data_IF_408483514594
#
_entry.id   IF_408483514594
#
_cell.length_a   1.000
_cell.length_b   1.000
_cell.length_c   1.000
_cell.angle_alpha   90.00
_cell.angle_beta   90.00
_cell.angle_gamma   90.00
#
_symmetry.space_group_name_H-M   'P 1'
#
loop_
_entity.id
_entity.type
_entity.pdbx_description
1 polymer ?
2 non-polymer ?
3 non-polymer ?
4 water ?
#
# COMPACT_ATOMS: atom_id res chain seq x y z
N UNK A 35 -5.37 17.74 -7.35
CA UNK A 35 -6.55 17.60 -6.44
C UNK A 35 -7.56 16.56 -7.02
N UNK A 36 -8.02 16.82 -8.23
CA UNK A 36 -8.70 15.81 -9.04
C UNK A 36 -7.66 15.01 -9.81
N UNK A 37 -6.58 15.68 -10.20
CA UNK A 37 -5.40 15.03 -10.78
C UNK A 37 -4.96 13.74 -10.10
N UNK A 38 -5.03 13.69 -8.78
CA UNK A 38 -4.62 12.51 -8.01
C UNK A 38 -5.54 11.27 -8.14
N UNK A 39 -6.85 11.48 -8.21
CA UNK A 39 -7.78 10.42 -8.61
C UNK A 39 -7.51 9.97 -10.03
N UNK A 40 -7.19 10.91 -10.89
CA UNK A 40 -6.76 10.61 -12.26
C UNK A 40 -5.51 9.74 -12.31
N UNK A 41 -4.52 10.04 -11.47
CA UNK A 41 -3.27 9.25 -11.44
C UNK A 41 -3.55 7.83 -10.98
N UNK A 42 -4.41 7.68 -9.99
CA UNK A 42 -4.79 6.34 -9.51
C UNK A 42 -5.57 5.54 -10.56
N UNK A 43 -6.51 6.17 -11.27
CA UNK A 43 -7.16 5.55 -12.40
C UNK A 43 -6.19 5.11 -13.49
N UNK A 44 -5.20 5.95 -13.78
CA UNK A 44 -4.20 5.62 -14.79
C UNK A 44 -3.15 4.62 -14.30
N UNK A 45 -3.18 4.25 -13.02
CA UNK A 45 -2.30 3.17 -12.55
C UNK A 45 -2.97 1.86 -12.95
N UNK A 46 -2.52 1.29 -14.06
CA UNK A 46 -3.19 0.16 -14.68
C UNK A 46 -3.09 -1.10 -13.81
N UNK A 47 -1.94 -1.33 -13.20
CA UNK A 47 -1.77 -2.47 -12.31
C UNK A 47 -2.82 -2.40 -11.20
N UNK A 48 -2.91 -1.25 -10.56
CA UNK A 48 -3.93 -1.06 -9.53
C UNK A 48 -5.35 -1.32 -10.05
N UNK A 49 -5.76 -0.54 -11.03
CA UNK A 49 -7.17 -0.47 -11.39
C UNK A 49 -7.63 -1.74 -12.12
N UNK A 50 -6.79 -2.26 -12.99
CA UNK A 50 -7.08 -3.49 -13.71
C UNK A 50 -7.08 -4.72 -12.79
N UNK A 51 -6.27 -4.72 -11.73
CA UNK A 51 -6.31 -5.84 -10.77
C UNK A 51 -7.69 -5.91 -10.09
N UNK A 52 -8.22 -4.75 -9.72
CA UNK A 52 -9.53 -4.70 -9.10
C UNK A 52 -10.62 -5.06 -10.12
N UNK A 53 -10.53 -4.48 -11.31
CA UNK A 53 -11.41 -4.79 -12.44
C UNK A 53 -11.48 -6.31 -12.63
N UNK A 54 -10.32 -6.94 -12.84
CA UNK A 54 -10.22 -8.38 -13.13
C UNK A 54 -10.78 -9.20 -11.98
N UNK A 55 -10.40 -8.87 -10.75
CA UNK A 55 -10.95 -9.55 -9.59
C UNK A 55 -12.48 -9.55 -9.64
N UNK A 56 -13.06 -8.38 -9.84
CA UNK A 56 -14.50 -8.24 -9.74
C UNK A 56 -15.23 -8.90 -10.93
N UNK A 57 -14.74 -8.63 -12.14
CA UNK A 57 -15.38 -9.11 -13.36
C UNK A 57 -15.20 -10.63 -13.52
N UNK A 58 -14.08 -11.19 -13.08
CA UNK A 58 -13.81 -12.61 -13.23
C UNK A 58 -14.27 -13.45 -12.05
N UNK A 59 -14.83 -12.83 -11.00
CA UNK A 59 -15.49 -13.53 -9.92
C UNK A 59 -16.87 -12.93 -9.62
N UNK A 60 -17.74 -12.86 -10.65
CA UNK A 60 -19.07 -12.25 -10.46
C UNK A 60 -19.95 -12.92 -9.41
N UNK A 61 -19.69 -14.20 -9.13
CA UNK A 61 -20.46 -14.92 -8.08
C UNK A 61 -20.26 -14.26 -6.73
N UNK A 62 -19.13 -13.57 -6.54
CA UNK A 62 -18.92 -12.84 -5.28
C UNK A 62 -19.87 -11.62 -5.15
N UNK A 63 -20.27 -11.05 -6.28
CA UNK A 63 -21.08 -9.83 -6.31
C UNK A 63 -22.57 -10.00 -6.65
N UNK A 64 -22.90 -11.09 -7.32
CA UNK A 64 -24.22 -11.27 -7.92
C UNK A 64 -25.29 -11.20 -6.86
N UNK A 65 -26.21 -10.24 -6.98
CA UNK A 65 -27.30 -10.05 -6.02
C UNK A 65 -26.83 -9.74 -4.60
N UNK A 66 -25.60 -9.27 -4.43
CA UNK A 66 -25.11 -8.96 -3.09
C UNK A 66 -25.21 -7.47 -2.80
N UNK A 67 -25.15 -7.13 -1.52
CA UNK A 67 -25.01 -5.74 -1.08
C UNK A 67 -23.53 -5.47 -0.79
N UNK A 68 -22.98 -4.48 -1.51
CA UNK A 68 -21.56 -4.15 -1.48
C UNK A 68 -21.33 -2.75 -0.87
N UNK A 69 -20.30 -2.62 0.00
CA UNK A 69 -19.81 -1.34 0.53
C UNK A 69 -18.43 -1.01 -0.05
N UNK A 70 -18.33 0.15 -0.69
CA UNK A 70 -17.09 0.64 -1.28
C UNK A 70 -16.55 1.77 -0.39
N UNK A 71 -15.57 1.43 0.42
CA UNK A 71 -15.03 2.35 1.42
C UNK A 71 -13.93 3.20 0.79
N UNK A 72 -14.18 4.51 0.77
CA UNK A 72 -13.27 5.47 0.14
C UNK A 72 -13.43 5.35 -1.36
N UNK A 73 -14.63 5.59 -1.86
CA UNK A 73 -14.97 5.19 -3.24
C UNK A 73 -14.38 6.09 -4.31
N UNK A 74 -13.94 7.29 -3.93
CA UNK A 74 -13.34 8.21 -4.91
C UNK A 74 -14.36 8.54 -6.01
N UNK A 75 -13.94 8.41 -7.26
CA UNK A 75 -14.80 8.63 -8.40
C UNK A 75 -15.89 7.56 -8.59
N UNK A 76 -15.86 6.50 -7.77
CA UNK A 76 -16.90 5.47 -7.79
C UNK A 76 -16.62 4.32 -8.74
N UNK A 77 -15.39 4.26 -9.28
CA UNK A 77 -15.07 3.26 -10.30
C UNK A 77 -15.26 1.82 -9.81
N UNK A 78 -14.86 1.54 -8.58
CA UNK A 78 -15.00 0.19 -8.04
C UNK A 78 -16.48 -0.17 -7.82
N UNK A 79 -17.26 0.82 -7.40
CA UNK A 79 -18.69 0.62 -7.25
C UNK A 79 -19.36 0.31 -8.59
N UNK A 80 -18.93 0.97 -9.65
CA UNK A 80 -19.47 0.68 -10.96
C UNK A 80 -19.04 -0.71 -11.45
N UNK A 81 -17.81 -1.13 -11.19
CA UNK A 81 -17.42 -2.52 -11.51
C UNK A 81 -18.36 -3.53 -10.81
N UNK A 82 -18.57 -3.29 -9.52
CA UNK A 82 -19.39 -4.16 -8.72
C UNK A 82 -20.85 -4.22 -9.25
N UNK A 83 -21.41 -3.08 -9.62
CA UNK A 83 -22.73 -3.04 -10.25
C UNK A 83 -22.76 -3.85 -11.54
N UNK A 84 -21.75 -3.65 -12.37
CA UNK A 84 -21.67 -4.36 -13.63
C UNK A 84 -21.56 -5.87 -13.40
N UNK A 85 -20.92 -6.26 -12.31
CA UNK A 85 -20.77 -7.67 -12.01
C UNK A 85 -22.03 -8.28 -11.35
N UNK A 86 -23.06 -7.47 -11.14
CA UNK A 86 -24.40 -7.96 -10.75
C UNK A 86 -24.77 -7.63 -9.32
N UNK A 87 -24.09 -6.67 -8.69
CA UNK A 87 -24.44 -6.33 -7.32
C UNK A 87 -25.90 -5.88 -7.28
N UNK A 88 -26.61 -6.22 -6.21
CA UNK A 88 -27.98 -5.80 -6.07
C UNK A 88 -27.98 -4.33 -5.65
N UNK A 89 -27.10 -3.97 -4.73
CA UNK A 89 -26.97 -2.59 -4.26
C UNK A 89 -25.50 -2.33 -3.94
N UNK A 90 -25.02 -1.14 -4.26
CA UNK A 90 -23.68 -0.73 -3.86
C UNK A 90 -23.74 0.58 -3.12
N UNK A 91 -23.09 0.61 -1.96
CA UNK A 91 -22.94 1.82 -1.18
C UNK A 91 -21.49 2.35 -1.25
N UNK A 92 -21.32 3.53 -1.85
CA UNK A 92 -20.01 4.16 -1.98
C UNK A 92 -19.86 5.32 -1.03
N UNK A 93 -18.84 5.25 -0.18
CA UNK A 93 -18.64 6.27 0.84
C UNK A 93 -17.29 6.97 0.64
N UNK A 94 -17.30 8.28 0.74
CA UNK A 94 -16.06 9.03 0.69
C UNK A 94 -16.27 10.37 1.38
N UNK A 95 -15.28 10.80 2.15
CA UNK A 95 -15.40 12.07 2.90
C UNK A 95 -15.06 13.24 2.02
N UNK A 96 -14.26 13.00 1.00
CA UNK A 96 -13.78 14.04 0.10
C UNK A 96 -14.84 14.60 -0.87
N UNK A 97 -14.53 15.78 -1.40
CA UNK A 97 -15.33 16.49 -2.41
C UNK A 97 -15.52 15.69 -3.70
N UNK A 98 -14.59 14.77 -3.96
CA UNK A 98 -14.67 13.89 -5.11
C UNK A 98 -16.04 13.19 -5.17
N UNK A 99 -16.69 13.00 -4.02
CA UNK A 99 -17.97 12.29 -3.99
C UNK A 99 -19.05 12.94 -4.87
N UNK A 100 -19.01 14.27 -4.99
CA UNK A 100 -19.95 14.98 -5.83
C UNK A 100 -19.70 14.67 -7.28
N UNK A 101 -18.44 14.54 -7.67
CA UNK A 101 -18.14 14.04 -9.02
C UNK A 101 -18.71 12.60 -9.23
N UNK A 102 -18.46 11.74 -8.26
CA UNK A 102 -18.94 10.34 -8.29
C UNK A 102 -20.43 10.29 -8.51
N UNK A 103 -21.16 11.19 -7.85
CA UNK A 103 -22.62 11.26 -8.02
C UNK A 103 -23.01 11.54 -9.45
N UNK A 104 -22.35 12.50 -10.08
CA UNK A 104 -22.61 12.81 -11.47
C UNK A 104 -22.15 11.65 -12.37
N UNK A 105 -21.02 11.04 -12.02
CA UNK A 105 -20.51 9.91 -12.80
C UNK A 105 -21.50 8.74 -12.77
N UNK A 106 -22.03 8.42 -11.59
CA UNK A 106 -23.03 7.35 -11.46
C UNK A 106 -24.27 7.64 -12.34
N UNK A 107 -24.76 8.89 -12.35
CA UNK A 107 -25.89 9.27 -13.19
C UNK A 107 -25.57 9.18 -14.67
N UNK A 108 -24.39 9.63 -15.08
CA UNK A 108 -24.00 9.54 -16.49
C UNK A 108 -24.04 8.10 -17.00
N UNK A 109 -23.72 7.15 -16.11
CA UNK A 109 -23.78 5.74 -16.46
C UNK A 109 -25.10 5.02 -16.11
N UNK A 110 -26.10 5.78 -15.66
CA UNK A 110 -27.46 5.29 -15.40
C UNK A 110 -27.44 4.15 -14.38
N UNK A 111 -26.68 4.38 -13.33
CA UNK A 111 -26.51 3.38 -12.28
C UNK A 111 -27.07 3.84 -10.96
N UNK A 112 -27.83 4.93 -10.97
CA UNK A 112 -28.32 5.46 -9.71
C UNK A 112 -29.37 4.51 -9.07
N UNK A 113 -29.99 3.62 -9.84
CA UNK A 113 -30.89 2.60 -9.28
C UNK A 113 -30.16 1.50 -8.53
N UNK A 114 -28.83 1.41 -8.68
CA UNK A 114 -28.01 0.39 -8.02
C UNK A 114 -26.97 0.96 -7.04
N UNK A 115 -26.40 2.12 -7.35
CA UNK A 115 -25.33 2.69 -6.52
C UNK A 115 -25.80 3.94 -5.83
N UNK A 116 -25.66 3.96 -4.51
CA UNK A 116 -25.96 5.11 -3.67
C UNK A 116 -24.66 5.64 -3.10
N UNK A 117 -24.39 6.93 -3.28
CA UNK A 117 -23.19 7.56 -2.74
C UNK A 117 -23.49 8.36 -1.48
N UNK A 118 -22.61 8.27 -0.51
CA UNK A 118 -22.81 8.90 0.79
C UNK A 118 -21.54 9.63 1.16
N UNK A 119 -21.67 10.91 1.48
CA UNK A 119 -20.52 11.74 1.80
C UNK A 119 -20.28 11.76 3.29
N UNK A 120 -19.04 11.49 3.68
CA UNK A 120 -18.63 11.53 5.07
C UNK A 120 -17.65 10.41 5.37
N UNK A 121 -17.27 10.33 6.65
CA UNK A 121 -16.40 9.27 7.13
C UNK A 121 -17.27 8.07 7.42
N UNK A 122 -16.72 6.88 7.18
CA UNK A 122 -17.43 5.63 7.45
C UNK A 122 -17.86 5.50 8.93
N UNK A 123 -17.08 6.14 9.80
CA UNK A 123 -17.30 6.14 11.24
C UNK A 123 -18.49 7.04 11.61
N UNK A 124 -18.87 7.96 10.74
CA UNK A 124 -19.92 8.93 11.05
C UNK A 124 -21.22 8.77 10.25
N UNK A 125 -21.14 8.25 9.02
CA UNK A 125 -22.32 8.24 8.15
C UNK A 125 -23.43 7.28 8.59
N UNK A 126 -24.62 7.54 8.09
CA UNK A 126 -25.75 6.63 8.25
C UNK A 126 -25.93 5.87 6.94
N UNK A 127 -25.78 4.56 7.00
CA UNK A 127 -26.04 3.74 5.82
C UNK A 127 -27.51 3.36 5.85
N UNK A 128 -28.12 3.17 4.69
CA UNK A 128 -29.52 2.73 4.65
C UNK A 128 -29.70 1.22 4.73
N UNK A 129 -28.70 0.49 5.22
CA UNK A 129 -28.86 -0.90 5.65
C UNK A 129 -28.08 -1.13 6.94
N UNK A 130 -28.34 -2.27 7.59
CA UNK A 130 -27.64 -2.67 8.81
C UNK A 130 -26.33 -3.40 8.50
N UNK A 131 -26.34 -4.26 7.49
CA UNK A 131 -25.20 -5.09 7.13
C UNK A 131 -25.01 -5.13 5.61
N UNK A 132 -23.78 -5.40 5.20
CA UNK A 132 -23.45 -5.62 3.81
C UNK A 132 -22.83 -7.00 3.64
N UNK A 133 -22.85 -7.51 2.41
CA UNK A 133 -22.30 -8.84 2.13
C UNK A 133 -20.80 -8.77 1.82
N UNK A 134 -20.39 -7.69 1.18
CA UNK A 134 -19.03 -7.57 0.66
C UNK A 134 -18.53 -6.15 0.88
N UNK A 135 -17.31 -6.05 1.41
CA UNK A 135 -16.60 -4.79 1.46
C UNK A 135 -15.46 -4.81 0.44
N UNK A 136 -15.41 -3.76 -0.38
CA UNK A 136 -14.27 -3.52 -1.26
C UNK A 136 -13.72 -2.16 -0.97
N UNK A 137 -12.40 -2.04 -1.09
CA UNK A 137 -11.73 -0.78 -0.86
C UNK A 137 -10.37 -0.79 -1.50
N UNK A 138 -10.00 0.32 -2.13
CA UNK A 138 -8.59 0.63 -2.38
C UNK A 138 -8.09 1.64 -1.31
N UNK A 139 -7.43 1.12 -0.28
CA UNK A 139 -7.10 1.86 0.95
C UNK A 139 -5.60 2.02 1.20
N UNK A 140 -4.79 1.43 0.33
CA UNK A 140 -3.38 1.15 0.63
C UNK A 140 -2.54 2.42 0.53
N UNK A 141 -1.62 2.59 1.49
CA UNK A 141 -0.68 3.71 1.48
C UNK A 141 0.69 3.27 1.03
N UNK A 142 1.63 4.20 0.98
CA UNK A 142 3.01 3.88 0.73
C UNK A 142 3.47 2.90 1.80
N UNK A 143 4.24 1.91 1.38
CA UNK A 143 4.72 0.87 2.28
C UNK A 143 3.51 0.23 3.00
N UNK A 144 2.41 0.17 2.26
CA UNK A 144 1.12 -0.34 2.68
C UNK A 144 0.42 0.54 3.71
N UNK A 145 1.12 0.96 4.75
CA UNK A 145 0.46 1.53 5.92
C UNK A 145 0.56 3.05 6.11
N UNK A 146 1.53 3.75 5.51
CA UNK A 146 1.61 5.21 5.62
C UNK A 146 0.36 5.85 5.02
N UNK A 147 -0.39 6.60 5.84
CA UNK A 147 -1.58 7.33 5.41
C UNK A 147 -2.56 6.40 4.73
N UNK A 148 -2.71 5.19 5.26
CA UNK A 148 -3.63 4.26 4.63
C UNK A 148 -5.02 4.49 5.22
N UNK A 149 -6.02 3.93 4.54
CA UNK A 149 -7.40 3.98 4.98
C UNK A 149 -7.80 2.67 5.69
N UNK A 150 -6.81 1.86 6.08
CA UNK A 150 -7.09 0.52 6.63
C UNK A 150 -7.91 0.56 7.89
N UNK A 151 -7.58 1.48 8.80
CA UNK A 151 -8.38 1.67 10.01
C UNK A 151 -9.84 1.78 9.68
N UNK A 152 -10.20 2.57 8.67
CA UNK A 152 -11.60 2.73 8.27
C UNK A 152 -12.22 1.46 7.72
N UNK A 153 -11.47 0.74 6.89
CA UNK A 153 -11.93 -0.53 6.33
C UNK A 153 -12.20 -1.54 7.44
N UNK A 154 -11.31 -1.61 8.43
CA UNK A 154 -11.50 -2.50 9.58
C UNK A 154 -12.71 -2.07 10.42
N UNK A 155 -12.89 -0.77 10.59
CA UNK A 155 -14.08 -0.26 11.28
C UNK A 155 -15.33 -0.77 10.55
N UNK A 156 -15.35 -0.61 9.22
CA UNK A 156 -16.46 -1.05 8.41
C UNK A 156 -16.72 -2.54 8.54
N UNK A 157 -15.65 -3.35 8.49
CA UNK A 157 -15.76 -4.79 8.65
C UNK A 157 -16.51 -5.10 9.94
N UNK A 158 -15.98 -4.60 11.06
CA UNK A 158 -16.55 -4.92 12.39
C UNK A 158 -17.95 -4.40 12.61
N UNK A 159 -18.25 -3.20 12.12
CA UNK A 159 -19.61 -2.68 12.26
C UNK A 159 -20.63 -3.25 11.25
N UNK A 160 -20.25 -3.33 9.97
CA UNK A 160 -21.24 -3.51 8.89
C UNK A 160 -21.21 -4.86 8.16
N UNK A 161 -20.11 -5.60 8.24
CA UNK A 161 -20.01 -6.85 7.50
C UNK A 161 -20.93 -7.97 8.05
N UNK A 162 -21.78 -8.54 7.20
CA UNK A 162 -22.64 -9.65 7.60
C UNK A 162 -21.80 -10.84 8.08
N UNK A 163 -22.37 -11.63 8.97
CA UNK A 163 -21.74 -12.88 9.39
C UNK A 163 -21.55 -13.67 8.10
N UNK A 164 -20.37 -14.25 7.90
CA UNK A 164 -20.04 -14.93 6.66
C UNK A 164 -19.78 -14.03 5.46
N UNK A 165 -19.77 -12.71 5.64
CA UNK A 165 -19.42 -11.80 4.53
C UNK A 165 -17.92 -11.79 4.22
N UNK A 166 -17.50 -11.00 3.24
CA UNK A 166 -16.10 -10.95 2.86
C UNK A 166 -15.59 -9.53 2.56
N UNK A 167 -14.27 -9.36 2.73
CA UNK A 167 -13.59 -8.11 2.52
C UNK A 167 -12.43 -8.31 1.52
N UNK A 168 -12.35 -7.43 0.52
CA UNK A 168 -11.35 -7.55 -0.55
C UNK A 168 -10.68 -6.19 -0.80
N UNK A 169 -9.37 -6.20 -1.07
CA UNK A 169 -8.56 -7.41 -1.10
C UNK A 169 -8.45 -8.01 0.30
N UNK A 170 -8.38 -9.33 0.37
CA UNK A 170 -8.43 -10.00 1.65
C UNK A 170 -7.03 -10.23 2.27
N UNK A 171 -6.00 -10.36 1.44
CA UNK A 171 -4.67 -10.70 1.95
C UNK A 171 -3.62 -9.70 1.44
N UNK A 172 -2.77 -9.21 2.35
CA UNK A 172 -1.70 -8.25 2.03
C UNK A 172 -0.45 -8.72 2.71
N UNK A 173 0.69 -8.50 2.06
CA UNK A 173 1.98 -8.69 2.69
C UNK A 173 2.90 -7.50 2.50
N UNK A 174 3.87 -7.37 3.39
CA UNK A 174 4.94 -6.36 3.30
C UNK A 174 6.24 -7.11 3.26
N UNK A 175 7.16 -6.65 2.42
CA UNK A 175 8.48 -7.22 2.30
C UNK A 175 9.59 -6.16 2.34
N UNK A 176 10.77 -6.60 2.72
CA UNK A 176 12.00 -5.81 2.66
C UNK A 176 12.98 -6.42 1.69
N UNK A 177 13.84 -5.59 1.11
CA UNK A 177 14.87 -6.06 0.21
C UNK A 177 16.09 -5.14 0.35
N UNK A 178 17.28 -5.70 0.28
CA UNK A 178 18.52 -4.92 0.39
C UNK A 178 18.88 -4.29 -0.93
N UNK A 179 19.50 -3.11 -0.83
CA UNK A 179 19.84 -2.30 -1.98
C UNK A 179 21.30 -1.90 -1.90
N UNK A 180 21.96 -1.88 -3.06
CA UNK A 180 23.29 -1.31 -3.20
C UNK A 180 23.26 -0.23 -4.27
N UNK A 181 23.51 1.00 -3.88
CA UNK A 181 23.59 2.10 -4.83
C UNK A 181 24.54 3.16 -4.27
N UNK A 182 25.84 2.94 -4.42
CA UNK A 182 26.83 3.88 -3.86
C UNK A 182 26.76 5.26 -4.49
N UNK A 183 26.41 5.35 -5.78
CA UNK A 183 26.25 6.67 -6.42
C UNK A 183 25.09 7.47 -5.84
N UNK A 184 23.93 6.83 -5.69
CA UNK A 184 22.83 7.52 -5.04
C UNK A 184 23.11 7.87 -3.59
N UNK A 185 23.83 7.02 -2.88
CA UNK A 185 24.17 7.34 -1.50
C UNK A 185 25.03 8.59 -1.46
N UNK A 186 26.02 8.64 -2.35
CA UNK A 186 26.88 9.80 -2.50
C UNK A 186 26.04 11.03 -2.79
N UNK A 187 25.04 10.88 -3.67
CA UNK A 187 24.17 11.98 -4.08
C UNK A 187 23.35 12.54 -2.92
N UNK A 188 22.96 11.68 -1.97
CA UNK A 188 22.15 12.11 -0.84
C UNK A 188 22.92 12.49 0.42
N UNK A 189 24.13 11.94 0.57
CA UNK A 189 24.87 12.01 1.85
C UNK A 189 26.22 12.71 1.70
N UNK A 190 27.17 12.11 0.98
CA UNK A 190 28.47 12.74 0.80
C UNK A 190 28.34 14.12 0.11
N UNK A 191 27.26 14.27 -0.67
CA UNK A 191 26.86 15.54 -1.26
C UNK A 191 27.04 16.72 -0.31
N UNK A 192 26.73 16.53 0.99
CA UNK A 192 26.68 17.62 1.95
C UNK A 192 28.04 18.03 2.55
N UNK A 193 29.10 17.29 2.26
CA UNK A 193 30.42 17.68 2.77
C UNK A 193 30.95 18.95 2.13
N UNK A 194 30.67 19.13 0.83
CA UNK A 194 31.04 20.35 0.13
C UNK A 194 29.96 20.83 -0.84
N UNK A 195 29.35 21.95 -0.51
CA UNK A 195 28.23 22.48 -1.25
C UNK A 195 28.68 23.88 -1.67
N UNK A 196 28.99 24.00 -2.97
CA UNK A 196 29.54 25.24 -3.55
C UNK A 196 30.67 25.81 -2.71
N UNK A 197 31.56 24.92 -2.27
CA UNK A 197 32.71 25.25 -1.44
C UNK A 197 32.49 25.32 0.06
N UNK A 198 31.29 25.04 0.55
CA UNK A 198 31.02 25.19 1.99
C UNK A 198 30.65 23.86 2.65
N UNK A 199 31.01 23.70 3.93
CA UNK A 199 30.59 22.53 4.70
C UNK A 199 29.13 22.58 5.07
N UNK A 200 28.44 21.46 4.81
CA UNK A 200 27.06 21.30 5.21
C UNK A 200 26.79 19.93 5.85
N UNK A 201 27.82 19.29 6.41
CA UNK A 201 27.72 17.91 6.93
C UNK A 201 26.55 17.65 7.86
N UNK A 202 26.22 18.65 8.67
CA UNK A 202 25.15 18.48 9.64
C UNK A 202 23.79 18.13 8.97
N UNK A 203 23.65 18.43 7.68
CA UNK A 203 22.41 18.13 6.99
C UNK A 203 22.19 16.62 6.79
N UNK A 204 23.26 15.82 6.85
CA UNK A 204 23.13 14.37 6.66
C UNK A 204 22.11 13.79 7.65
N UNK A 205 22.17 14.27 8.89
CA UNK A 205 21.29 13.77 9.92
C UNK A 205 19.83 14.20 9.76
N UNK A 206 19.58 15.21 8.93
CA UNK A 206 18.20 15.60 8.65
C UNK A 206 17.64 14.83 7.49
N UNK A 207 18.46 14.44 6.51
CA UNK A 207 17.93 13.70 5.39
C UNK A 207 17.82 12.18 5.67
N UNK A 208 18.67 11.61 6.51
CA UNK A 208 18.63 10.19 6.76
C UNK A 208 17.25 9.66 7.25
N UNK A 209 16.61 10.37 8.20
CA UNK A 209 15.31 9.91 8.70
C UNK A 209 14.12 9.99 7.77
N UNK A 210 14.26 10.64 6.61
CA UNK A 210 13.15 10.80 5.66
C UNK A 210 13.17 9.61 4.71
N UNK A 211 12.16 8.74 4.86
CA UNK A 211 11.96 7.64 3.93
C UNK A 211 11.63 8.25 2.58
N UNK A 212 12.15 7.65 1.53
CA UNK A 212 11.97 8.13 0.17
C UNK A 212 10.98 7.22 -0.58
N UNK A 213 10.07 7.80 -1.34
CA UNK A 213 9.14 7.02 -2.14
C UNK A 213 9.54 7.19 -3.61
N UNK A 214 9.95 6.10 -4.24
CA UNK A 214 10.60 6.18 -5.53
C UNK A 214 10.73 4.82 -6.13
N UNK A 215 10.67 4.75 -7.46
CA UNK A 215 10.90 3.51 -8.18
C UNK A 215 12.36 3.17 -8.26
N UNK A 216 12.73 1.99 -7.82
CA UNK A 216 14.12 1.57 -7.82
C UNK A 216 14.51 0.84 -9.09
N UNK A 217 15.72 1.08 -9.55
CA UNK A 217 16.30 0.25 -10.59
C UNK A 217 16.49 -1.18 -10.03
N UNK A 218 15.79 -2.17 -10.58
CA UNK A 218 15.86 -3.53 -10.03
C UNK A 218 17.25 -4.16 -10.02
N UNK A 219 18.14 -3.68 -10.87
CA UNK A 219 19.53 -4.15 -10.86
C UNK A 219 20.26 -3.74 -9.57
N UNK A 220 19.71 -2.78 -8.79
CA UNK A 220 20.38 -2.36 -7.56
C UNK A 220 19.99 -3.25 -6.35
N UNK A 221 19.09 -4.20 -6.58
CA UNK A 221 18.67 -5.10 -5.50
C UNK A 221 19.74 -6.15 -5.24
N UNK A 222 20.14 -6.34 -3.98
CA UNK A 222 21.23 -7.24 -3.66
C UNK A 222 20.85 -8.33 -2.69
N UNK A 223 19.57 -8.54 -2.48
CA UNK A 223 19.13 -9.71 -1.73
C UNK A 223 17.83 -10.19 -2.30
N UNK A 224 17.47 -11.42 -1.93
CA UNK A 224 16.11 -11.88 -2.10
C UNK A 224 15.24 -11.07 -1.13
N UNK A 225 13.96 -10.89 -1.47
CA UNK A 225 13.04 -10.24 -0.54
C UNK A 225 12.77 -11.10 0.67
N UNK A 226 12.34 -10.46 1.76
CA UNK A 226 11.89 -11.17 2.97
C UNK A 226 10.57 -10.59 3.44
N UNK A 227 9.54 -11.44 3.55
CA UNK A 227 8.25 -11.04 4.10
C UNK A 227 8.42 -10.60 5.55
N UNK A 228 7.90 -9.45 5.93
CA UNK A 228 7.93 -9.04 7.34
C UNK A 228 6.57 -8.95 7.98
N UNK A 229 5.52 -9.17 7.21
CA UNK A 229 4.16 -8.97 7.71
C UNK A 229 3.17 -9.59 6.73
N UNK A 230 2.21 -10.34 7.26
CA UNK A 230 1.13 -10.91 6.52
C UNK A 230 -0.14 -10.45 7.25
N UNK A 231 -1.11 -9.94 6.49
CA UNK A 231 -2.38 -9.44 7.00
C UNK A 231 -3.50 -10.19 6.25
N UNK A 232 -4.45 -10.76 6.98
CA UNK A 232 -5.75 -11.17 6.42
C UNK A 232 -6.77 -10.23 6.98
N UNK A 233 -7.45 -9.50 6.09
CA UNK A 233 -8.36 -8.43 6.53
C UNK A 233 -9.62 -8.95 7.24
N UNK A 234 -9.91 -10.24 7.12
CA UNK A 234 -11.04 -10.84 7.83
C UNK A 234 -10.74 -10.94 9.33
N UNK A 235 -9.49 -11.24 9.67
CA UNK A 235 -9.12 -11.51 11.05
C UNK A 235 -8.21 -10.46 11.68
N UNK A 236 -7.77 -9.47 10.93
CA UNK A 236 -6.87 -8.44 11.48
C UNK A 236 -7.62 -7.37 12.33
N UNK A 237 -6.97 -6.88 13.39
CA UNK A 237 -7.47 -5.69 14.14
C UNK A 237 -6.50 -4.51 13.95
N UNK A 238 -6.91 -3.32 14.38
CA UNK A 238 -6.07 -2.12 14.24
C UNK A 238 -4.79 -2.29 15.04
N UNK A 239 -4.91 -2.99 16.16
CA UNK A 239 -3.81 -3.42 17.01
C UNK A 239 -2.67 -4.16 16.26
N UNK A 240 -3.02 -4.99 15.27
CA UNK A 240 -2.00 -5.74 14.52
C UNK A 240 -1.17 -4.90 13.54
N UNK A 241 -1.59 -3.67 13.30
CA UNK A 241 -0.90 -2.81 12.34
C UNK A 241 0.37 -2.19 12.91
N UNK A 242 0.55 -2.28 14.22
CA UNK A 242 1.82 -1.94 14.85
C UNK A 242 2.47 -3.26 15.16
N UNK A 243 3.62 -3.54 14.57
CA UNK A 243 4.20 -4.85 14.67
C UNK A 243 5.72 -4.78 14.61
N UNK A 244 6.33 -5.91 14.94
CA UNK A 244 7.77 -6.05 14.99
C UNK A 244 8.08 -7.31 14.26
N UNK A 245 9.19 -7.33 13.54
CA UNK A 245 9.56 -8.55 12.88
C UNK A 245 11.07 -8.67 12.75
N UNK A 246 11.60 -9.83 13.13
CA UNK A 246 13.00 -10.16 12.83
C UNK A 246 13.01 -10.56 11.37
N UNK A 247 14.06 -10.24 10.62
CA UNK A 247 14.11 -10.64 9.22
C UNK A 247 15.52 -11.10 8.85
N UNK A 248 15.60 -11.88 7.78
CA UNK A 248 16.86 -12.35 7.24
C UNK A 248 16.88 -12.10 5.74
N UNK A 249 17.84 -11.31 5.28
CA UNK A 249 17.94 -11.02 3.85
C UNK A 249 19.02 -11.89 3.27
N UNK A 250 18.65 -12.68 2.27
CA UNK A 250 19.60 -13.62 1.67
C UNK A 250 20.30 -12.85 0.58
N UNK A 251 21.53 -12.45 0.86
CA UNK A 251 22.32 -11.61 -0.03
C UNK A 251 22.71 -12.36 -1.31
N UNK A 252 22.55 -11.69 -2.45
CA UNK A 252 22.78 -12.35 -3.73
C UNK A 252 23.90 -11.71 -4.53
N UNK A 253 24.48 -10.63 -4.02
CA UNK A 253 25.61 -10.00 -4.70
C UNK A 253 26.53 -9.35 -3.68
N UNK A 254 27.82 -9.68 -3.81
CA UNK A 254 28.87 -9.07 -3.06
C UNK A 254 28.97 -7.60 -3.46
N UNK A 255 28.67 -6.71 -2.51
CA UNK A 255 28.46 -5.30 -2.81
C UNK A 255 28.43 -4.50 -1.51
N UNK A 256 28.32 -3.19 -1.64
CA UNK A 256 28.05 -2.28 -0.52
C UNK A 256 26.54 -2.08 -0.38
N UNK A 257 25.99 -2.44 0.77
CA UNK A 257 24.58 -2.21 1.07
C UNK A 257 24.43 -0.75 1.52
N UNK A 258 23.57 -0.01 0.82
CA UNK A 258 23.44 1.43 1.09
C UNK A 258 22.04 1.83 1.56
N UNK A 259 21.05 0.94 1.38
CA UNK A 259 19.66 1.20 1.78
C UNK A 259 18.90 -0.13 1.91
N UNK A 260 17.76 -0.05 2.59
CA UNK A 260 16.76 -1.10 2.63
C UNK A 260 15.47 -0.58 2.00
N UNK A 261 14.93 -1.34 1.06
CA UNK A 261 13.68 -0.96 0.41
C UNK A 261 12.52 -1.81 0.92
N UNK A 262 11.33 -1.23 0.90
CA UNK A 262 10.13 -1.94 1.26
C UNK A 262 9.04 -1.80 0.23
N UNK A 263 8.14 -2.78 0.21
CA UNK A 263 7.01 -2.80 -0.70
C UNK A 263 6.01 -3.78 -0.22
N UNK A 264 4.90 -3.92 -0.95
CA UNK A 264 3.80 -4.73 -0.50
C UNK A 264 3.15 -5.45 -1.67
N UNK A 265 2.46 -6.53 -1.36
CA UNK A 265 1.75 -7.32 -2.35
C UNK A 265 0.32 -7.45 -1.89
N UNK A 266 -0.60 -7.50 -2.85
CA UNK A 266 -2.04 -7.46 -2.62
C UNK A 266 -2.68 -8.67 -3.30
N UNK A 267 -3.49 -9.40 -2.53
CA UNK A 267 -4.08 -10.67 -2.97
C UNK A 267 -5.59 -10.60 -2.85
N UNK A 268 -6.26 -11.09 -3.88
CA UNK A 268 -7.68 -11.32 -3.86
C UNK A 268 -7.80 -12.88 -3.94
N UNK A 269 -8.31 -13.49 -2.89
CA UNK A 269 -8.21 -14.93 -2.74
C UNK A 269 -9.49 -15.61 -2.32
N UNK A 270 -10.10 -15.15 -1.24
CA UNK A 270 -11.23 -15.87 -0.63
C UNK A 270 -12.35 -16.10 -1.64
N UNK A 271 -12.73 -17.37 -1.77
CA UNK A 271 -13.82 -17.79 -2.65
C UNK A 271 -13.68 -17.47 -4.13
N UNK A 272 -12.48 -17.15 -4.59
CA UNK A 272 -12.25 -16.79 -5.98
C UNK A 272 -12.00 -18.00 -6.85
N UNK A 273 -12.64 -18.04 -8.01
CA UNK A 273 -12.22 -18.98 -9.02
C UNK A 273 -11.02 -18.45 -9.80
N UNK A 274 -10.97 -17.14 -9.98
CA UNK A 274 -9.86 -16.45 -10.62
C UNK A 274 -9.22 -15.54 -9.58
N UNK A 275 -8.20 -16.07 -8.92
CA UNK A 275 -7.44 -15.29 -7.93
C UNK A 275 -6.63 -14.21 -8.58
N UNK A 276 -6.40 -13.11 -7.89
CA UNK A 276 -5.64 -12.01 -8.48
C UNK A 276 -4.61 -11.56 -7.48
N UNK A 277 -3.41 -11.28 -7.97
CA UNK A 277 -2.38 -10.74 -7.12
C UNK A 277 -1.65 -9.63 -7.87
N UNK A 278 -1.27 -8.59 -7.16
CA UNK A 278 -0.29 -7.69 -7.71
C UNK A 278 0.74 -7.31 -6.67
N UNK A 279 1.97 -7.07 -7.15
CA UNK A 279 3.08 -6.66 -6.33
C UNK A 279 3.41 -5.20 -6.64
N UNK A 280 3.88 -4.47 -5.64
CA UNK A 280 4.43 -3.13 -5.82
C UNK A 280 5.96 -3.12 -5.69
N UNK A 281 6.56 -4.31 -5.81
CA UNK A 281 8.01 -4.43 -5.71
C UNK A 281 8.77 -3.98 -6.94
N UNK A 282 10.09 -3.80 -6.79
CA UNK A 282 10.87 -3.26 -7.87
C UNK A 282 11.06 -4.22 -9.03
N UNK A 283 10.83 -5.52 -8.83
CA UNK A 283 10.91 -6.47 -9.95
C UNK A 283 9.63 -6.50 -10.74
N UNK A 284 8.59 -5.77 -10.32
CA UNK A 284 7.34 -5.73 -11.08
C UNK A 284 7.10 -4.35 -11.64
N UNK A 285 6.20 -4.31 -12.62
CA UNK A 285 5.73 -3.08 -13.23
C UNK A 285 5.45 -2.03 -12.19
N UNK A 286 5.96 -0.83 -12.43
CA UNK A 286 5.78 0.26 -11.47
C UNK A 286 4.31 0.62 -11.28
N UNK A 287 3.98 1.01 -10.06
CA UNK A 287 2.66 1.46 -9.66
C UNK A 287 2.85 2.83 -9.02
N UNK A 288 1.77 3.54 -8.74
CA UNK A 288 1.92 4.83 -8.09
C UNK A 288 2.44 4.72 -6.66
N UNK A 289 2.44 3.53 -6.07
CA UNK A 289 3.03 3.35 -4.72
C UNK A 289 4.56 3.27 -4.80
N UNK A 290 5.09 3.03 -6.00
CA UNK A 290 6.51 2.94 -6.21
C UNK A 290 7.10 1.95 -5.19
N UNK A 291 8.30 2.26 -4.64
CA UNK A 291 8.82 1.55 -3.46
C UNK A 291 9.22 2.58 -2.39
N UNK A 292 9.34 2.12 -1.17
CA UNK A 292 9.74 2.99 -0.08
C UNK A 292 11.19 2.64 0.25
N UNK A 293 12.04 3.65 0.42
CA UNK A 293 13.48 3.47 0.61
C UNK A 293 13.91 4.06 1.94
N UNK A 294 14.58 3.25 2.74
CA UNK A 294 15.19 3.66 4.00
C UNK A 294 16.68 3.69 3.83
N UNK A 295 17.23 4.91 3.76
CA UNK A 295 18.68 5.09 3.56
C UNK A 295 19.48 4.70 4.79
N UNK A 296 20.62 4.07 4.56
CA UNK A 296 21.52 3.72 5.67
C UNK A 296 22.52 4.83 5.82
N UNK A 297 22.69 5.35 7.03
CA UNK A 297 23.66 6.40 7.24
C UNK A 297 25.07 5.91 6.95
N UNK A 298 25.35 4.68 7.38
CA UNK A 298 26.66 4.07 7.19
C UNK A 298 26.58 2.79 6.31
N UNK A 299 26.83 2.91 5.01
CA UNK A 299 26.80 1.72 4.14
C UNK A 299 27.79 0.67 4.63
N UNK A 300 27.49 -0.62 4.48
CA UNK A 300 28.42 -1.65 4.93
C UNK A 300 28.51 -2.76 3.89
N UNK A 301 29.64 -3.46 3.86
CA UNK A 301 29.84 -4.50 2.85
C UNK A 301 29.12 -5.80 3.18
N UNK A 302 28.59 -6.44 2.12
CA UNK A 302 28.00 -7.76 2.24
C UNK A 302 28.54 -8.68 1.13
N UNK A 303 28.48 -9.98 1.39
CA UNK A 303 28.92 -10.99 0.42
C UNK A 303 27.76 -11.85 -0.04
N UNK A 304 27.77 -12.21 -1.33
CA UNK A 304 26.77 -13.09 -1.91
C UNK A 304 26.69 -14.35 -1.07
N UNK A 305 25.47 -14.79 -0.77
CA UNK A 305 25.26 -15.97 0.06
C UNK A 305 25.16 -15.69 1.55
N UNK A 306 25.55 -14.51 2.02
CA UNK A 306 25.43 -14.13 3.43
C UNK A 306 23.94 -14.03 3.86
N UNK A 307 23.63 -14.34 5.12
CA UNK A 307 22.29 -14.21 5.66
C UNK A 307 22.32 -12.99 6.57
N UNK A 308 21.85 -11.85 6.06
CA UNK A 308 21.93 -10.59 6.79
C UNK A 308 20.69 -10.42 7.65
N UNK A 309 20.90 -10.38 8.97
CA UNK A 309 19.82 -10.34 9.92
C UNK A 309 19.55 -8.92 10.46
N UNK A 310 18.29 -8.59 10.66
CA UNK A 310 17.94 -7.32 11.29
C UNK A 310 16.56 -7.39 11.92
N UNK A 311 16.08 -6.22 12.34
CA UNK A 311 14.79 -6.14 12.96
C UNK A 311 14.10 -4.85 12.54
N UNK A 312 12.79 -4.95 12.37
CA UNK A 312 11.97 -3.85 11.91
C UNK A 312 10.73 -3.73 12.78
N UNK A 313 10.40 -2.51 13.17
CA UNK A 313 9.17 -2.26 13.92
C UNK A 313 8.43 -1.05 13.36
N UNK A 314 7.14 -1.22 13.14
CA UNK A 314 6.26 -0.13 12.71
C UNK A 314 5.41 0.37 13.88
N UNK A 315 5.48 1.67 14.16
CA UNK A 315 4.67 2.28 15.21
C UNK A 315 3.74 3.36 14.65
N UNK A 316 2.63 3.58 15.36
CA UNK A 316 1.66 4.65 15.09
C UNK A 316 2.20 6.00 15.52
N UNK A 323 0.32 9.25 10.74
CA UNK A 323 1.68 9.02 10.25
C UNK A 323 2.46 7.98 11.10
N UNK A 324 3.07 7.04 10.40
CA UNK A 324 3.79 5.93 11.01
C UNK A 324 5.26 6.21 11.09
N UNK A 325 5.95 5.46 11.94
CA UNK A 325 7.40 5.45 11.91
C UNK A 325 7.88 4.02 11.76
N UNK A 326 9.06 3.88 11.18
CA UNK A 326 9.65 2.57 10.95
C UNK A 326 11.00 2.58 11.60
N UNK A 327 11.20 1.70 12.57
CA UNK A 327 12.48 1.56 13.23
C UNK A 327 13.19 0.33 12.70
N UNK A 328 14.43 0.53 12.28
CA UNK A 328 15.23 -0.51 11.63
C UNK A 328 16.52 -0.73 12.36
N UNK A 329 16.81 -1.97 12.72
CA UNK A 329 18.13 -2.32 13.25
C UNK A 329 18.81 -3.29 12.28
N UNK A 330 20.03 -2.97 11.91
CA UNK A 330 20.77 -3.70 10.90
C UNK A 330 22.25 -3.34 11.09
N UNK A 331 23.13 -4.34 11.09
CA UNK A 331 24.58 -4.13 11.21
C UNK A 331 24.93 -3.35 12.44
N UNK A 332 24.16 -3.57 13.51
CA UNK A 332 24.37 -2.90 14.79
C UNK A 332 24.17 -1.42 14.80
N UNK A 333 23.37 -0.89 13.87
CA UNK A 333 22.86 0.47 14.00
C UNK A 333 21.37 0.42 13.94
N UNK A 334 20.75 1.40 14.56
CA UNK A 334 19.32 1.50 14.68
C UNK A 334 18.94 2.91 14.25
N UNK A 335 17.95 3.00 13.37
CA UNK A 335 17.41 4.28 12.94
C UNK A 335 15.92 4.20 12.80
N UNK A 336 15.24 5.28 13.19
CA UNK A 336 13.82 5.42 12.99
C UNK A 336 13.55 6.36 11.82
N UNK A 337 12.63 5.98 10.96
CA UNK A 337 12.35 6.70 9.74
C UNK A 337 10.89 7.09 9.71
N UNK A 338 10.59 8.24 9.11
CA UNK A 338 9.21 8.65 8.87
C UNK A 338 8.97 9.03 7.43
N UNK A 339 7.71 9.11 7.02
CA UNK A 339 7.37 9.62 5.70
C UNK A 339 6.66 10.96 5.87
N UNK A 340 7.40 12.07 5.69
CA UNK A 340 6.86 13.44 5.86
C UNK A 340 6.20 13.88 4.56
#
# INVERSE_FOLDING_TARGET
MGSSHHHHHHSSGLVPRGSDLQEDEDGVYFSSYGHYGIHEEMLKDKIRTESYRDFIYQNPHIFKDKVVLDVGCGTGILSMFAAKAGAKKVLGVDQSEILYQAMDIIRLNKLEDTITLIKGKIEEVHLPVEKVDVIISEWMGYFLLFESMLDSVLYAKNKYLAKGGSVYPDICTISLVAVSDVNKHADRIAFWDDVYGFKMSCMKKAVIPEAVVEVLDPKTLISEPCGIKHIDCHTTSISDLEFSSDFTLKITRTSMCTAIAGYFDIYFEKNCHNRVVFSTGPQSTKTHWKQTVFLLEKPFSVKAGEALKGKVTVHKNKKDPRSLTVTLTLNNSTQTYGLQ
#
